data_IF_891586886686
#
_entry.id   IF_891586886686
#
_cell.length_a   1.000
_cell.length_b   1.000
_cell.length_c   1.000
_cell.angle_alpha   90.00
_cell.angle_beta   90.00
_cell.angle_gamma   90.00
#
_symmetry.space_group_name_H-M   'P 1'
#
loop_
_entity.id
_entity.type
_entity.pdbx_description
1 polymer ?
#
# COMPACT_ATOMS: atom_id res chain seq x y z
N UNK A 1 4.61 -82.93 23.99
CA UNK A 1 5.11 -82.04 24.98
C UNK A 1 6.08 -81.39 23.88
N UNK A 2 5.69 -80.12 23.30
CA UNK A 2 6.89 -79.66 22.52
C UNK A 2 7.23 -78.38 23.22
N UNK A 3 8.76 -78.40 23.56
CA UNK A 3 9.26 -76.92 24.15
C UNK A 3 9.52 -76.16 23.20
N UNK A 4 8.89 -74.81 22.97
CA UNK A 4 9.36 -74.28 22.12
C UNK A 4 10.49 -73.10 22.90
N UNK A 5 11.33 -73.40 22.20
CA UNK A 5 12.75 -72.54 22.64
C UNK A 5 12.37 -70.89 21.74
N UNK A 6 12.49 -70.02 22.35
CA UNK A 6 12.40 -68.84 21.85
C UNK A 6 13.78 -68.27 21.86
N UNK A 7 14.23 -68.23 20.51
CA UNK A 7 15.52 -67.48 19.93
C UNK A 7 15.22 -65.97 20.25
N UNK A 8 16.64 -65.57 21.39
CA UNK A 8 16.13 -63.34 21.15
C UNK A 8 16.57 -63.14 19.82
N UNK A 9 15.56 -62.37 19.21
CA UNK A 9 15.96 -61.38 18.15
C UNK A 9 16.78 -60.79 18.54
N UNK A 10 18.34 -60.68 18.68
CA UNK A 10 19.10 -59.29 18.44
C UNK A 10 19.22 -58.51 17.23
N UNK A 11 18.36 -57.37 17.23
CA UNK A 11 18.74 -56.81 16.28
C UNK A 11 19.80 -56.06 16.14
N UNK A 12 20.71 -56.31 15.46
CA UNK A 12 22.33 -55.16 15.26
C UNK A 12 21.78 -53.72 15.35
N UNK A 13 22.74 -53.66 16.16
CA UNK A 13 22.92 -52.09 16.20
C UNK A 13 22.60 -50.97 14.38
N UNK A 14 23.43 -51.65 13.77
CA UNK A 14 22.97 -51.02 12.13
C UNK A 14 21.33 -51.20 12.01
N UNK A 15 20.92 -52.07 12.11
CA UNK A 15 19.51 -52.27 11.60
C UNK A 15 18.62 -50.90 12.27
N UNK A 16 18.92 -51.04 13.21
CA UNK A 16 18.20 -49.78 14.53
C UNK A 16 18.08 -48.60 13.81
N UNK A 17 19.83 -47.80 13.55
CA UNK A 17 20.22 -46.81 12.97
C UNK A 17 19.55 -46.96 11.47
N UNK A 18 19.65 -47.53 10.79
CA UNK A 18 18.79 -47.44 9.14
C UNK A 18 17.61 -47.29 9.36
N UNK A 19 16.64 -47.69 10.40
CA UNK A 19 14.98 -47.59 10.54
C UNK A 19 15.26 -46.40 10.99
N UNK A 20 15.66 -45.80 11.90
CA UNK A 20 15.71 -44.64 12.19
C UNK A 20 15.74 -43.60 11.08
N UNK A 21 17.13 -43.54 10.25
CA UNK A 21 17.26 -42.43 9.54
C UNK A 21 16.22 -42.77 8.19
N UNK A 22 15.50 -43.93 8.07
CA UNK A 22 14.42 -44.01 6.77
C UNK A 22 13.20 -42.84 7.73
N UNK A 23 12.87 -43.34 8.91
CA UNK A 23 11.57 -42.61 9.53
C UNK A 23 12.25 -41.11 9.32
N UNK A 24 13.64 -40.69 9.74
CA UNK A 24 13.70 -39.51 9.64
C UNK A 24 13.36 -38.55 8.27
N UNK A 25 13.93 -39.43 7.12
CA UNK A 25 13.72 -39.30 5.92
C UNK A 25 12.12 -39.03 4.99
N UNK A 26 11.99 -40.07 5.59
CA UNK A 26 10.08 -40.12 5.49
C UNK A 26 9.44 -38.89 5.87
N UNK A 27 9.41 -38.53 7.03
CA UNK A 27 9.03 -37.11 7.92
C UNK A 27 9.80 -35.90 7.45
N UNK A 28 11.01 -35.96 6.89
CA UNK A 28 11.48 -35.13 5.82
C UNK A 28 10.42 -34.82 4.77
N UNK A 29 10.64 -35.79 4.11
CA UNK A 29 9.39 -35.46 2.87
C UNK A 29 8.72 -35.39 2.85
N UNK A 30 8.02 -35.49 3.76
CA UNK A 30 6.64 -35.24 3.97
C UNK A 30 5.94 -34.01 4.47
N UNK A 31 7.35 -33.18 5.40
CA UNK A 31 6.84 -32.09 5.15
C UNK A 31 7.19 -30.88 3.81
N UNK A 32 8.00 -31.20 2.84
CA UNK A 32 8.52 -30.88 1.85
C UNK A 32 7.44 -30.93 0.90
N UNK A 33 6.62 -32.04 0.67
CA UNK A 33 5.59 -31.90 -0.18
C UNK A 33 3.89 -31.43 0.11
N UNK A 34 3.86 -31.03 1.61
CA UNK A 34 3.00 -30.63 2.41
C UNK A 34 3.04 -28.80 2.19
N UNK A 35 4.30 -28.32 2.28
CA UNK A 35 4.79 -26.83 1.94
C UNK A 35 4.40 -26.42 0.48
N UNK A 36 4.30 -27.30 -0.51
CA UNK A 36 4.03 -27.41 -1.91
C UNK A 36 2.64 -26.98 -2.41
N UNK A 37 1.82 -27.69 -1.22
CA UNK A 37 0.23 -27.73 -1.23
C UNK A 37 -0.74 -26.73 -1.34
N UNK A 38 -0.06 -25.56 -0.78
CA UNK A 38 -1.00 -24.59 -0.27
C UNK A 38 -0.71 -23.72 -1.80
N UNK A 39 0.36 -23.99 -2.77
CA UNK A 39 0.21 -23.52 -3.81
C UNK A 39 -0.88 -23.85 -4.49
N UNK A 40 -2.22 -23.75 -4.06
CA UNK A 40 -3.46 -24.24 -5.25
C UNK A 40 -3.90 -23.00 -5.91
N UNK A 41 -3.24 -23.25 -7.11
CA UNK A 41 -4.18 -22.59 -8.17
C UNK A 41 -5.14 -21.55 -8.23
N UNK A 42 -4.14 -20.08 -8.33
CA UNK A 42 -4.78 -18.98 -8.65
C UNK A 42 -5.30 -19.24 -10.16
N UNK A 43 -6.08 -20.46 -10.59
CA UNK A 43 -7.03 -20.39 -11.35
C UNK A 43 -7.12 -19.43 -12.13
N UNK A 44 -6.55 -18.30 -13.25
CA UNK A 44 -6.69 -17.55 -13.75
C UNK A 44 -7.83 -17.64 -14.77
N UNK A 45 -9.40 -18.06 -14.34
CA UNK A 45 -10.39 -18.18 -14.69
C UNK A 45 -10.31 -16.17 -15.23
N UNK A 46 -10.70 -16.01 -16.89
CA UNK A 46 -10.39 -15.18 -17.59
C UNK A 46 -11.51 -13.80 -16.63
N UNK A 47 -11.28 -13.39 -15.76
CA UNK A 47 -12.27 -12.33 -14.90
C UNK A 47 -12.35 -11.44 -15.51
N UNK A 48 -13.18 -11.25 -16.34
CA UNK A 48 -13.84 -9.83 -16.78
C UNK A 48 -13.95 -8.74 -15.61
N UNK A 49 -13.24 -7.88 -16.07
CA UNK A 49 -12.92 -6.60 -15.13
C UNK A 49 -14.33 -6.23 -14.71
N UNK A 50 -14.05 -6.02 -13.37
CA UNK A 50 -15.37 -5.82 -12.52
C UNK A 50 -16.00 -4.28 -13.01
N UNK A 51 -16.97 -3.67 -12.69
CA UNK A 51 -17.48 -2.72 -12.74
C UNK A 51 -16.35 -1.17 -11.96
N UNK A 52 -16.58 -1.50 -11.28
CA UNK A 52 -15.14 -1.14 -10.68
C UNK A 52 -13.64 -0.40 -11.12
N UNK A 53 -13.46 -1.95 -11.77
CA UNK A 53 -11.86 -1.89 -12.32
C UNK A 53 -11.48 -0.80 -13.50
N UNK A 54 -12.98 -1.05 -14.47
CA UNK A 54 -13.88 -0.29 -15.84
C UNK A 54 -13.88 0.79 -15.13
N UNK A 55 -14.41 1.59 -14.08
CA UNK A 55 -14.57 2.90 -13.75
C UNK A 55 -13.57 3.14 -13.17
N UNK A 56 -12.42 2.92 -12.88
CA UNK A 56 -10.90 3.29 -12.31
C UNK A 56 -9.89 3.44 -13.57
N UNK A 57 -10.04 2.65 -14.56
CA UNK A 57 -9.46 2.97 -15.91
C UNK A 57 -9.77 4.03 -16.09
N UNK A 58 -10.89 4.44 -16.49
CA UNK A 58 -11.95 5.23 -17.10
C UNK A 58 -11.45 6.52 -15.98
N UNK A 59 -11.65 6.88 -15.19
CA UNK A 59 -11.10 7.33 -14.09
C UNK A 59 -9.31 8.10 -14.78
N UNK A 60 -8.97 6.79 -14.60
CA UNK A 60 -7.15 7.41 -14.84
C UNK A 60 -7.02 8.23 -15.82
N UNK A 61 -7.69 8.34 -16.83
CA UNK A 61 -7.65 9.02 -18.04
C UNK A 61 -8.11 10.26 -18.20
N UNK A 62 -8.70 10.65 -16.78
CA UNK A 62 -8.89 11.88 -16.63
C UNK A 62 -7.56 12.74 -16.14
N UNK A 63 -7.03 14.02 -16.51
CA UNK A 63 -6.16 14.55 -16.56
C UNK A 63 -6.13 16.01 -15.18
N UNK A 64 -7.34 16.41 -14.85
CA UNK A 64 -7.61 17.79 -14.61
C UNK A 64 -7.58 17.43 -12.85
N UNK A 65 -7.37 18.67 -12.26
CA UNK A 65 -7.27 19.05 -10.60
C UNK A 65 -7.02 17.72 -9.26
N UNK A 66 -7.39 18.17 -8.35
CA UNK A 66 -7.45 16.90 -7.09
C UNK A 66 -8.43 16.08 -7.81
N UNK A 67 -8.35 14.98 -7.62
CA UNK A 67 -9.64 13.87 -8.01
C UNK A 67 -9.32 12.11 -6.76
N UNK A 68 -10.64 11.72 -6.63
CA UNK A 68 -10.20 10.64 -5.70
C UNK A 68 -10.83 9.67 -6.43
N UNK A 69 -10.53 8.12 -5.86
CA UNK A 69 -11.40 7.40 -6.05
C UNK A 69 -11.61 6.47 -5.02
N UNK A 70 -12.77 6.01 -4.48
CA UNK A 70 -13.31 5.35 -3.10
C UNK A 70 -13.82 3.60 -3.65
N UNK A 71 -13.44 2.79 -2.58
CA UNK A 71 -13.88 0.78 -3.43
C UNK A 71 -14.90 1.31 -1.85
N UNK A 72 -15.56 -0.08 -1.92
CA UNK A 72 -16.04 -0.62 -0.72
C UNK A 72 -15.55 -2.33 -1.23
N UNK A 73 -15.69 -3.35 -0.07
CA UNK A 73 -15.46 -4.63 -0.56
C UNK A 73 -16.74 -5.38 -1.28
N UNK A 74 -17.77 -5.06 -1.29
CA UNK A 74 -18.77 -5.89 -2.65
C UNK A 74 -18.56 -4.97 -4.01
N UNK A 75 -17.79 -4.32 -4.14
CA UNK A 75 -17.14 -3.60 -5.25
C UNK A 75 -18.05 -2.58 -6.01
N UNK A 76 -18.51 -2.27 -4.91
CA UNK A 76 -19.17 -0.64 -4.88
C UNK A 76 -18.28 0.70 -4.95
N UNK A 77 -18.39 1.35 -5.28
CA UNK A 77 -17.55 2.47 -5.51
C UNK A 77 -17.48 4.32 -6.17
N UNK A 78 -16.93 4.98 -5.73
CA UNK A 78 -17.73 6.55 -5.99
C UNK A 78 -15.64 7.55 -6.54
N UNK A 79 -15.92 8.22 -7.23
CA UNK A 79 -14.72 8.80 -7.83
C UNK A 79 -14.97 10.62 -7.89
N UNK A 80 -14.39 11.27 -7.62
CA UNK A 80 -14.61 12.97 -7.96
C UNK A 80 -13.53 12.69 -9.02
N UNK A 81 -13.40 13.92 -9.53
CA UNK A 81 -12.59 14.74 -10.93
C UNK A 81 -12.27 16.04 -10.95
N UNK A 82 -11.36 17.09 -10.53
CA UNK A 82 -11.10 18.18 -10.98
C UNK A 82 -11.77 19.01 -9.71
N UNK A 83 -11.54 18.48 -8.70
CA UNK A 83 -11.49 19.43 -7.74
C UNK A 83 -10.19 20.28 -7.23
N UNK A 84 -10.17 21.70 -6.58
CA UNK A 84 -9.36 22.68 -6.20
C UNK A 84 -8.96 21.87 -4.64
N UNK A 85 -9.53 21.37 -4.31
CA UNK A 85 -8.58 20.64 -2.56
C UNK A 85 -8.82 18.79 -2.52
N UNK A 86 -7.97 18.75 -1.95
CA UNK A 86 -7.95 16.85 -1.84
C UNK A 86 -8.61 16.44 -1.14
N UNK A 87 -8.63 17.34 -0.06
CA UNK A 87 -9.95 16.45 1.46
C UNK A 87 -11.00 16.51 0.50
N UNK A 88 -11.99 17.72 -0.19
CA UNK A 88 -13.03 17.22 -0.92
C UNK A 88 -12.71 16.32 -2.00
N UNK A 89 -11.91 16.65 -2.50
CA UNK A 89 -12.34 15.17 -3.49
C UNK A 89 -12.26 13.65 -2.87
N UNK A 90 -11.96 13.88 -1.68
CA UNK A 90 -11.49 12.27 -0.83
C UNK A 90 -13.02 12.11 -0.49
N UNK A 91 -13.44 13.07 0.42
CA UNK A 91 -15.06 12.92 1.19
C UNK A 91 -15.76 12.95 0.16
N UNK A 92 -15.88 13.28 -0.68
CA UNK A 92 -16.90 13.57 -1.71
C UNK A 92 -16.69 12.00 -2.66
N UNK A 93 -15.64 11.42 -3.10
CA UNK A 93 -15.75 10.58 -3.28
C UNK A 93 -16.20 9.07 -2.58
N UNK A 94 -15.88 9.04 -1.37
CA UNK A 94 -16.44 8.21 -0.19
C UNK A 94 -17.78 8.56 0.21
N UNK A 95 -18.38 9.74 -0.26
CA UNK A 95 -19.71 9.93 0.06
C UNK A 95 -20.47 9.07 -0.96
N UNK A 96 -19.96 9.68 -2.39
CA UNK A 96 -20.34 8.98 -3.25
C UNK A 96 -20.69 7.10 -3.49
N UNK A 97 -19.15 6.79 -2.99
CA UNK A 97 -19.54 4.89 -2.64
C UNK A 97 -20.47 4.48 -1.49
N UNK A 98 -20.27 5.39 -0.60
CA UNK A 98 -21.14 5.09 0.70
C UNK A 98 -22.73 4.68 0.24
N UNK A 99 -23.66 5.62 -0.74
CA UNK A 99 -24.63 5.29 -1.34
C UNK A 99 -24.86 4.08 -2.00
N UNK A 100 -23.90 3.25 -2.20
CA UNK A 100 -23.94 2.04 -2.94
C UNK A 100 -23.52 0.99 -1.84
N UNK A 101 -22.86 1.13 -1.02
CA UNK A 101 -22.55 0.07 0.48
C UNK A 101 -22.12 0.75 1.40
N UNK A 102 -21.88 0.14 2.48
CA UNK A 102 -20.60 0.58 3.82
C UNK A 102 -19.66 0.60 3.57
N UNK A 103 -18.90 0.86 4.15
CA UNK A 103 -17.06 0.47 4.04
C UNK A 103 -16.23 0.75 3.42
N UNK A 104 -16.70 2.17 3.17
CA UNK A 104 -16.03 2.77 1.54
C UNK A 104 -14.43 3.31 2.21
N UNK A 105 -13.26 2.65 1.32
CA UNK A 105 -12.24 3.70 1.26
C UNK A 105 -11.97 4.32 0.27
N UNK A 106 -10.84 4.84 0.63
CA UNK A 106 -10.09 6.00 -0.62
C UNK A 106 -8.88 4.76 -0.85
N UNK A 107 -8.88 4.37 -2.06
CA UNK A 107 -7.90 3.29 -2.30
C UNK A 107 -7.25 4.39 -3.73
N UNK A 108 -7.25 5.51 -4.19
CA UNK A 108 -6.57 6.06 -5.22
C UNK A 108 -6.73 7.66 -4.79
N UNK A 109 -6.13 8.36 -5.34
CA UNK A 109 -5.89 9.88 -5.40
C UNK A 109 -5.11 10.27 -6.21
N UNK A 110 -5.21 11.43 -6.90
CA UNK A 110 -4.32 12.19 -7.78
C UNK A 110 -4.79 13.82 -7.77
N UNK A 111 -3.42 14.67 -7.57
CA UNK A 111 -2.98 15.44 -7.32
C UNK A 111 -2.41 16.01 -9.26
N UNK A 112 -3.84 16.54 -10.06
CA UNK A 112 -3.78 17.20 -10.97
C UNK A 112 -3.37 18.34 -10.82
N UNK A 113 -1.83 18.77 -10.81
CA UNK A 113 -1.25 20.10 -10.92
C UNK A 113 -1.01 20.04 -12.43
N UNK A 114 -2.52 21.06 -12.52
CA UNK A 114 -2.31 22.02 -13.53
C UNK A 114 -1.21 23.01 -13.09
N UNK A 115 -0.45 22.34 -13.74
CA UNK A 115 0.67 23.90 -13.76
C UNK A 115 0.34 25.39 -13.91
N UNK A 116 -1.06 25.70 -14.19
CA UNK A 116 -1.04 27.17 -13.88
C UNK A 116 -0.54 28.47 -12.72
N UNK A 117 -0.15 27.42 -11.37
CA UNK A 117 0.01 28.12 -10.52
C UNK A 117 2.02 27.99 -10.58
N UNK A 118 2.38 26.58 -10.95
CA UNK A 118 3.70 26.38 -11.07
C UNK A 118 4.55 26.92 -12.34
N UNK A 119 4.22 27.66 -12.78
CA UNK A 119 5.22 28.27 -14.14
C UNK A 119 6.68 28.67 -13.68
N UNK A 120 6.93 28.88 -12.12
CA UNK A 120 7.96 28.75 -11.76
C UNK A 120 8.69 27.30 -11.44
N UNK A 121 10.35 27.44 -11.83
CA UNK A 121 11.22 26.40 -11.69
C UNK A 121 10.74 26.10 -10.22
N UNK A 122 10.65 24.48 -10.16
CA UNK A 122 10.93 23.62 -9.10
C UNK A 122 11.63 24.32 -8.38
N UNK A 123 11.64 24.87 -7.18
CA UNK A 123 12.72 25.39 -6.29
C UNK A 123 13.61 24.14 -5.64
N UNK A 124 15.00 24.28 -5.93
CA UNK A 124 15.73 23.08 -5.85
C UNK A 124 15.72 22.87 -4.56
N UNK A 125 15.38 23.14 -3.49
CA UNK A 125 14.92 22.53 -2.34
C UNK A 125 13.73 21.71 -2.16
N UNK A 126 12.72 21.91 -3.55
CA UNK A 126 11.82 21.19 -3.14
C UNK A 126 12.13 19.57 -4.46
N UNK A 127 13.29 19.85 -5.37
CA UNK A 127 13.88 18.74 -5.94
C UNK A 127 14.55 17.62 -5.00
N UNK A 128 15.39 18.65 -4.16
CA UNK A 128 15.94 17.78 -2.73
C UNK A 128 15.22 17.07 -1.58
N UNK A 129 14.42 17.56 -1.30
CA UNK A 129 13.19 17.09 -0.68
C UNK A 129 12.47 15.89 -1.41
N UNK A 130 11.87 15.95 -2.11
CA UNK A 130 11.69 14.96 -2.98
C UNK A 130 12.16 14.03 -3.46
N UNK A 131 13.65 13.88 -3.45
CA UNK A 131 14.74 12.81 -3.62
C UNK A 131 14.91 12.25 -2.95
N UNK A 132 15.08 13.01 -1.50
CA UNK A 132 15.22 12.32 -0.18
C UNK A 132 13.66 11.66 0.11
N UNK A 133 12.56 11.95 -0.49
CA UNK A 133 11.29 11.14 -0.09
C UNK A 133 11.51 9.70 -0.70
N UNK A 134 11.78 9.51 -1.90
CA UNK A 134 12.30 9.10 -2.79
C UNK A 134 13.00 7.58 -2.18
N UNK A 135 14.21 7.90 -1.91
CA UNK A 135 15.20 7.06 -0.93
C UNK A 135 14.81 6.89 0.97
N UNK A 136 13.58 7.52 0.92
CA UNK A 136 13.60 7.14 2.36
C UNK A 136 12.81 6.00 2.89
N UNK A 137 13.15 4.93 3.70
CA UNK A 137 12.48 3.55 4.46
C UNK A 137 11.19 4.16 5.39
N UNK A 138 10.65 2.92 5.72
CA UNK A 138 9.83 3.45 6.15
C UNK A 138 7.98 3.71 5.69
N UNK A 139 7.47 3.98 6.75
CA UNK A 139 6.52 5.33 6.27
C UNK A 139 6.95 6.16 6.20
N UNK A 140 6.11 7.01 5.29
CA UNK A 140 6.80 8.60 4.38
C UNK A 140 5.48 9.18 3.83
N UNK A 141 5.70 10.50 3.79
CA UNK A 141 5.14 11.55 3.16
C UNK A 141 5.65 12.65 2.97
N UNK A 142 4.68 12.93 1.98
CA UNK A 142 4.99 14.89 1.17
C UNK A 142 3.72 15.22 1.37
N UNK A 143 3.89 16.75 1.57
CA UNK A 143 2.94 17.80 1.68
C UNK A 143 3.17 18.63 1.33
N UNK A 144 2.52 19.47 0.64
CA UNK A 144 2.79 20.49 -0.46
C UNK A 144 1.78 21.74 -0.04
N UNK A 145 1.71 23.42 0.07
CA UNK A 145 1.08 24.39 0.39
C UNK A 145 0.57 25.28 -1.32
N UNK A 146 -0.73 25.53 -1.67
CA UNK A 146 -0.55 26.39 -2.88
C UNK A 146 0.06 27.67 -3.09
N UNK A 147 0.90 27.84 -1.76
CA UNK A 147 1.76 28.81 -1.18
C UNK A 147 3.05 28.53 -1.47
N UNK A 148 3.42 27.32 -1.95
CA UNK A 148 4.81 26.65 -2.02
C UNK A 148 5.37 26.59 -0.64
N UNK A 149 4.68 26.25 0.48
CA UNK A 149 5.49 25.51 1.38
C UNK A 149 5.37 24.10 1.18
N UNK A 150 6.40 23.47 1.99
CA UNK A 150 6.65 21.91 1.79
C UNK A 150 6.68 21.27 3.10
N UNK A 151 6.44 20.08 3.02
CA UNK A 151 6.81 19.19 4.26
C UNK A 151 6.76 18.06 4.06
N UNK A 152 7.81 17.27 4.55
CA UNK A 152 8.28 15.80 4.23
C UNK A 152 8.39 15.31 5.56
N UNK A 153 7.99 13.44 5.80
CA UNK A 153 8.33 13.11 6.77
C UNK A 153 8.78 11.47 5.87
N UNK A 154 10.03 10.80 6.94
CA UNK A 154 10.16 9.19 6.36
C UNK A 154 10.37 8.70 7.96
N UNK A 155 10.80 7.80 7.26
CA UNK A 155 10.97 6.38 8.93
C UNK A 155 9.93 6.66 10.02
N UNK A 156 8.92 6.71 9.56
CA UNK A 156 7.52 6.63 10.65
C UNK A 156 7.21 5.45 10.79
N UNK A 157 6.28 4.96 11.83
CA UNK A 157 6.21 3.70 12.15
C UNK A 157 4.93 3.74 11.27
N UNK A 158 3.92 4.22 10.73
CA UNK A 158 3.05 4.32 10.70
C UNK A 158 2.74 5.29 9.04
N UNK A 159 2.16 5.63 8.15
CA UNK A 159 1.52 6.53 7.22
C UNK A 159 0.65 7.45 7.66
N UNK A 160 -0.49 7.37 9.12
CA UNK A 160 -0.83 8.06 9.48
C UNK A 160 0.46 9.05 10.12
N UNK A 161 1.07 8.79 10.74
CA UNK A 161 2.31 9.45 11.45
C UNK A 161 3.28 10.13 10.78
N UNK A 162 3.25 9.16 9.60
CA UNK A 162 4.18 10.30 8.24
C UNK A 162 2.98 11.49 7.86
N UNK A 163 2.09 11.32 7.45
CA UNK A 163 1.03 12.71 6.74
C UNK A 163 1.53 13.51 8.06
N UNK A 164 0.68 13.52 9.47
CA UNK A 164 0.53 14.38 10.08
C UNK A 164 2.09 15.11 10.19
N UNK A 165 3.13 14.51 10.29
CA UNK A 165 4.61 15.00 10.36
C UNK A 165 4.81 15.75 9.39
N UNK A 166 4.74 15.41 7.79
CA UNK A 166 5.10 16.10 6.63
C UNK A 166 3.82 17.39 6.72
N UNK A 167 2.73 17.19 7.25
CA UNK A 167 1.89 18.07 6.95
C UNK A 167 2.57 19.27 7.91
N UNK A 168 2.53 19.06 9.29
CA UNK A 168 3.06 20.26 10.33
C UNK A 168 4.12 20.57 10.24
N UNK A 169 5.08 20.07 9.34
CA UNK A 169 6.48 20.45 8.69
C UNK A 169 5.84 21.44 7.40
N UNK A 170 5.18 21.17 6.69
CA UNK A 170 4.80 22.47 6.03
C UNK A 170 4.17 23.26 6.48
N UNK A 171 3.15 23.37 7.26
CA UNK A 171 2.46 24.62 8.25
C UNK A 171 3.43 25.04 8.89
N UNK A 172 4.76 24.55 9.52
CA UNK A 172 5.99 25.53 9.80
C UNK A 172 6.61 26.58 8.65
N UNK A 173 6.94 25.40 7.48
CA UNK A 173 7.42 26.07 6.39
C UNK A 173 6.47 27.12 6.01
N UNK A 174 5.63 27.49 6.34
CA UNK A 174 4.24 28.61 5.34
C UNK A 174 4.90 30.24 5.83
N UNK A 175 5.93 30.41 7.24
CA UNK A 175 6.15 31.57 7.13
C UNK A 175 6.89 32.20 6.35
N UNK A 176 7.90 31.19 5.25
CA UNK A 176 8.63 31.20 4.45
C UNK A 176 7.94 32.06 3.51
N UNK A 177 6.58 31.52 2.78
CA UNK A 177 5.91 32.36 1.60
C UNK A 177 6.00 33.63 1.36
N UNK A 178 6.30 34.02 0.36
CA UNK A 178 5.95 35.71 -0.48
C UNK A 178 4.37 36.08 -0.10
N UNK A 179 4.19 36.93 0.46
CA UNK A 179 3.40 37.80 0.71
C UNK A 179 2.13 37.67 0.10
N UNK A 180 2.30 37.50 -1.34
CA UNK A 180 0.96 37.60 -1.89
C UNK A 180 0.44 36.57 -2.52
N UNK A 181 1.24 35.26 -1.70
CA UNK A 181 0.38 33.78 -2.43
C UNK A 181 -0.62 33.74 -1.00
N UNK A 182 -1.80 33.69 -1.42
CA UNK A 182 -2.97 32.91 -0.44
C UNK A 182 -2.23 31.83 0.34
N UNK A 183 -2.53 32.34 1.79
CA UNK A 183 -2.38 31.27 2.55
C UNK A 183 -3.72 30.20 2.57
N UNK A 184 -3.00 28.95 1.83
CA UNK A 184 -3.91 27.86 1.93
C UNK A 184 -3.18 26.86 2.79
N UNK A 185 -4.37 25.89 3.12
CA UNK A 185 -3.59 24.75 4.05
C UNK A 185 -2.78 23.53 3.11
N UNK A 186 -1.70 23.21 4.09
CA UNK A 186 -0.67 22.11 3.49
C UNK A 186 -1.33 20.74 3.04
N UNK A 187 -1.43 20.01 2.06
CA UNK A 187 -1.87 18.95 1.82
C UNK A 187 -0.80 18.01 1.69
N UNK A 188 -1.30 16.40 2.15
CA UNK A 188 -0.25 15.65 1.80
C UNK A 188 -0.99 15.18 0.70
N UNK A 189 0.19 15.03 -0.44
CA UNK A 189 0.02 14.38 -1.99
C UNK A 189 0.76 13.42 -2.32
N UNK A 190 1.65 13.24 -1.32
CA UNK A 190 1.98 11.66 -1.37
C UNK A 190 2.64 11.07 0.29
N UNK A 191 1.95 9.17 0.34
CA UNK A 191 2.22 8.88 1.17
C UNK A 191 2.21 7.54 1.09
N UNK A 192 3.15 6.85 1.61
CA UNK A 192 3.07 5.13 1.13
C UNK A 192 3.12 4.57 2.40
N UNK A 193 2.22 3.25 2.70
CA UNK A 193 2.61 2.37 3.95
C UNK A 193 3.25 1.21 3.83
N UNK A 194 4.25 1.42 4.41
CA UNK A 194 4.77 -0.46 4.11
C UNK A 194 4.58 -1.42 5.12
#
# INVERSE_FOLDING_TARGET
MHKFQKTPVFLDLATAVAVVLLLALFLYIGRILDSNSQDAETQTVGHEPSAAEKALKNWHKKKTGASAFARGPEGHFGWTVGYNDVLAAKEDALAYCAQHGPACEVTEFKVGFEHRAFKGTIAPRTLELYNSYTRGAGAKAFALSPGGAIGMATGQPDATQAQNRAKALCETNKKDRPAYLADRPCLVVLSTRY
#
